data_IF_960966432417
#
_entry.id   IF_960966432417
#
_cell.length_a   1.000
_cell.length_b   1.000
_cell.length_c   1.000
_cell.angle_alpha   90.00
_cell.angle_beta   90.00
_cell.angle_gamma   90.00
#
_symmetry.space_group_name_H-M   'P 1'
#
loop_
_entity.id
_entity.type
_entity.pdbx_description
1 polymer ?
#
# COMPACT_ATOMS: atom_id res chain seq x y z
N UNK A 1 48.02 -6.71 -29.27
CA UNK A 1 46.85 -7.68 -28.65
C UNK A 1 46.17 -6.52 -28.44
N UNK A 2 44.50 -6.30 -28.31
CA UNK A 2 43.85 -5.36 -28.47
C UNK A 2 43.32 -6.35 -26.97
N UNK A 3 42.90 -4.92 -25.67
CA UNK A 3 42.42 -5.00 -24.57
C UNK A 3 41.24 -4.81 -24.37
N UNK A 4 40.44 -5.90 -24.20
CA UNK A 4 38.68 -6.01 -24.39
C UNK A 4 38.53 -5.00 -23.11
N UNK A 5 38.11 -3.70 -23.82
CA UNK A 5 37.18 -2.61 -22.70
C UNK A 5 35.80 -3.37 -21.85
N UNK A 6 36.16 -4.25 -20.45
CA UNK A 6 35.30 -4.12 -19.42
C UNK A 6 33.56 -3.87 -19.90
N UNK A 7 33.06 -4.23 -20.00
CA UNK A 7 31.17 -3.39 -20.15
C UNK A 7 31.31 -2.65 -19.06
N UNK A 8 30.76 -2.07 -17.83
CA UNK A 8 30.60 -1.37 -17.22
C UNK A 8 28.85 -1.65 -17.08
N UNK A 9 28.23 -2.90 -16.30
CA UNK A 9 27.22 -3.02 -15.82
C UNK A 9 26.66 -1.84 -15.29
N UNK A 10 25.53 -1.47 -15.88
CA UNK A 10 25.26 -0.20 -15.35
C UNK A 10 23.98 -0.71 -14.31
N UNK A 11 24.14 -1.03 -12.92
CA UNK A 11 23.43 -1.48 -11.81
C UNK A 11 21.81 -0.38 -11.72
N UNK A 12 20.88 -1.06 -12.30
CA UNK A 12 19.86 -0.80 -12.36
C UNK A 12 19.53 -0.71 -11.06
N UNK A 13 19.16 0.78 -10.23
CA UNK A 13 18.23 0.38 -8.67
C UNK A 13 16.66 0.13 -9.04
N UNK A 14 16.27 -1.30 -9.32
CA UNK A 14 15.24 -1.72 -9.33
C UNK A 14 14.05 -1.41 -8.10
N UNK A 15 14.32 -1.07 -7.10
CA UNK A 15 13.64 -0.50 -6.19
C UNK A 15 12.74 0.80 -6.07
N UNK A 16 13.35 1.64 -7.30
CA UNK A 16 12.79 2.93 -8.14
C UNK A 16 11.69 2.19 -9.06
N UNK A 17 11.36 0.71 -9.25
CA UNK A 17 9.86 0.87 -10.54
C UNK A 17 9.15 -0.08 -9.09
N UNK A 18 9.30 -0.49 -8.14
CA UNK A 18 8.25 -1.17 -7.21
C UNK A 18 7.87 -0.17 -7.09
N UNK A 19 6.33 -0.39 -6.64
CA UNK A 19 4.88 -0.30 -5.89
C UNK A 19 4.71 -1.15 -4.88
N UNK A 20 4.18 -0.35 -4.10
CA UNK A 20 3.32 -1.10 -2.52
C UNK A 20 2.12 -1.27 -2.76
N UNK A 21 1.97 -2.10 -2.78
CA UNK A 21 0.02 -2.27 -3.04
C UNK A 21 -0.16 -2.52 -1.59
N UNK A 22 -1.84 -1.93 -0.61
CA UNK A 22 -2.26 -2.27 0.43
C UNK A 22 -3.43 -2.92 0.18
N UNK A 23 -3.43 -4.39 0.46
CA UNK A 23 -4.52 -5.29 -0.03
C UNK A 23 -5.29 -6.00 1.63
N UNK A 24 -6.28 -5.09 1.74
CA UNK A 24 -7.69 -5.15 2.73
C UNK A 24 -8.46 -6.63 2.27
N UNK A 25 -8.43 -7.43 3.13
CA UNK A 25 -9.13 -8.84 3.10
C UNK A 25 -10.31 -8.65 3.74
N UNK A 26 -11.56 -8.96 2.97
CA UNK A 26 -13.12 -8.70 4.44
C UNK A 26 -13.46 -10.25 4.10
N UNK A 27 -12.95 -10.77 5.41
CA UNK A 27 -13.87 -12.03 5.38
C UNK A 27 -15.36 -12.37 5.97
N UNK A 28 -16.20 -12.61 5.67
CA UNK A 28 -17.34 -12.79 5.89
C UNK A 28 -17.69 -13.81 7.29
N UNK A 29 -18.96 -14.67 6.91
CA UNK A 29 -19.19 -15.60 7.79
C UNK A 29 -18.94 -16.89 8.60
N UNK A 30 -17.17 -16.72 7.73
CA UNK A 30 -16.51 -18.27 7.76
C UNK A 30 -15.20 -17.72 7.94
N UNK A 31 -14.06 -17.72 8.38
CA UNK A 31 -12.82 -17.65 8.41
C UNK A 31 -11.75 -18.87 7.62
N UNK A 32 -10.39 -19.19 7.68
CA UNK A 32 -10.18 -20.16 7.29
C UNK A 32 -8.26 -20.23 8.10
N UNK A 33 -7.99 -21.19 8.38
CA UNK A 33 -6.42 -21.53 8.56
C UNK A 33 -5.42 -22.35 7.54
N UNK A 34 -6.07 -22.20 6.64
CA UNK A 34 -5.13 -22.75 5.35
C UNK A 34 -4.44 -21.13 4.62
N UNK A 35 -3.40 -21.94 3.86
CA UNK A 35 -2.84 -21.17 3.16
C UNK A 35 -3.45 -19.97 1.70
N UNK A 36 -3.50 -18.63 2.12
CA UNK A 36 -4.52 -17.97 1.40
C UNK A 36 -3.53 -17.20 0.29
N UNK A 37 -3.47 -17.20 -1.27
CA UNK A 37 -2.50 -16.54 -2.13
C UNK A 37 -3.43 -15.92 -2.90
N UNK A 38 -2.81 -14.58 -3.48
CA UNK A 38 -3.68 -14.16 -4.43
C UNK A 38 -2.81 -13.30 -5.62
N UNK A 39 -3.20 -13.77 -6.65
CA UNK A 39 -2.58 -13.19 -8.09
C UNK A 39 -3.38 -11.83 -8.59
N UNK A 40 -2.60 -10.63 -8.67
CA UNK A 40 -3.33 -9.73 -9.45
C UNK A 40 -2.15 -9.48 -10.58
N UNK A 41 -3.29 -9.22 -11.74
CA UNK A 41 -3.53 -8.85 -12.94
C UNK A 41 -3.64 -7.54 -13.33
N UNK A 42 -2.89 -6.54 -13.67
CA UNK A 42 -3.38 -5.28 -14.29
C UNK A 42 -2.65 -5.30 -15.76
N UNK A 43 -3.68 -3.92 -16.40
CA UNK A 43 -3.12 -3.37 -17.51
C UNK A 43 -1.71 -3.58 -18.20
N UNK A 44 -0.69 -3.24 -16.92
CA UNK A 44 0.79 -3.15 -17.62
C UNK A 44 1.51 -4.60 -17.11
N UNK A 45 1.16 -5.16 -15.63
CA UNK A 45 2.09 -6.03 -15.46
C UNK A 45 0.80 -6.89 -14.53
N UNK A 46 2.27 -8.08 -13.54
CA UNK A 46 1.12 -8.91 -12.89
C UNK A 46 2.39 -9.14 -11.32
N UNK A 47 1.17 -9.07 -10.50
CA UNK A 47 1.76 -9.88 -9.21
C UNK A 47 1.63 -11.08 -9.15
N UNK A 48 2.50 -11.94 -9.38
CA UNK A 48 2.06 -13.99 -9.78
C UNK A 48 1.99 -14.04 -8.75
N UNK A 49 1.13 -15.41 -8.23
CA UNK A 49 0.52 -16.33 -6.80
C UNK A 49 1.56 -15.76 -5.75
N UNK A 50 1.17 -15.22 -4.99
CA UNK A 50 1.97 -14.42 -3.73
C UNK A 50 0.95 -15.53 -2.64
N UNK A 51 1.67 -15.79 -1.60
CA UNK A 51 1.02 -16.15 -0.39
C UNK A 51 0.56 -14.64 0.73
N UNK A 52 -0.63 -14.58 1.43
CA UNK A 52 -0.95 -13.45 2.25
C UNK A 52 -0.61 -13.86 3.60
N UNK A 53 0.69 -13.18 4.02
CA UNK A 53 0.74 -13.48 5.65
C UNK A 53 1.39 -12.77 5.94
N UNK A 54 1.31 -12.86 7.43
CA UNK A 54 1.99 -11.44 8.50
C UNK A 54 3.27 -11.87 9.27
N UNK A 55 4.41 -10.98 9.93
CA UNK A 55 5.63 -11.61 10.31
C UNK A 55 6.30 -12.83 10.01
N UNK A 56 7.33 -12.91 10.22
CA UNK A 56 8.24 -13.82 10.26
C UNK A 56 8.17 -15.03 11.28
N UNK A 57 8.26 -16.14 9.86
CA UNK A 57 7.72 -17.87 10.91
C UNK A 57 7.35 -18.65 9.30
N UNK A 58 7.48 -19.85 10.28
CA UNK A 58 6.42 -20.90 9.31
C UNK A 58 4.75 -21.25 9.68
N UNK A 59 4.39 -20.48 10.61
CA UNK A 59 3.03 -20.78 11.28
C UNK A 59 2.00 -19.78 9.56
N UNK A 60 1.16 -20.78 9.64
CA UNK A 60 -0.20 -19.60 8.70
C UNK A 60 -0.47 -18.80 9.25
N UNK A 61 -1.06 -17.82 8.18
CA UNK A 61 -1.51 -16.49 8.76
C UNK A 61 -3.15 -17.25 8.66
N UNK A 62 -3.95 -16.90 9.85
CA UNK A 62 -5.35 -17.73 9.81
C UNK A 62 -6.24 -16.21 10.03
N UNK A 63 -7.29 -16.41 8.80
CA UNK A 63 -8.20 -15.70 8.31
C UNK A 63 -9.38 -15.92 9.15
N UNK A 64 -9.76 -14.94 10.18
CA UNK A 64 -10.54 -14.93 11.23
C UNK A 64 -11.99 -14.92 10.91
N UNK A 65 -13.28 -15.11 11.23
CA UNK A 65 -14.63 -14.62 10.19
C UNK A 65 -15.12 -13.29 10.94
N UNK A 66 -15.66 -12.83 10.08
CA UNK A 66 -16.42 -11.09 10.32
C UNK A 66 -15.12 -10.22 10.94
N UNK A 67 -13.91 -10.38 10.18
CA UNK A 67 -12.45 -9.54 10.20
C UNK A 67 -11.99 -9.53 9.10
N UNK A 68 -11.61 -7.88 9.17
CA UNK A 68 -10.32 -7.41 7.77
C UNK A 68 -9.48 -7.74 8.27
N UNK A 69 -7.99 -7.89 7.32
CA UNK A 69 -6.91 -8.19 7.29
C UNK A 69 -6.33 -7.40 6.48
N UNK A 70 -5.41 -6.72 6.88
CA UNK A 70 -4.52 -6.02 5.86
C UNK A 70 -3.22 -6.51 5.38
N UNK A 71 -2.42 -6.48 4.20
CA UNK A 71 -1.15 -7.14 4.01
C UNK A 71 -0.82 -5.77 2.62
N UNK A 72 0.31 -5.66 2.71
CA UNK A 72 1.63 -4.90 2.19
C UNK A 72 1.93 -5.54 1.21
N UNK A 73 1.96 -5.81 -0.78
CA UNK A 73 2.78 -6.23 -1.44
C UNK A 73 3.43 -5.47 -2.40
N UNK A 74 4.38 -5.86 -2.56
CA UNK A 74 5.93 -5.26 -3.11
C UNK A 74 5.24 -5.82 -4.50
N UNK A 75 5.38 -5.76 -5.85
CA UNK A 75 5.11 -5.45 -7.10
C UNK A 75 5.94 -4.42 -7.87
N UNK A 76 5.89 -4.68 -8.99
CA UNK A 76 6.29 -3.39 -10.57
C UNK A 76 4.87 -2.78 -10.55
N UNK A 77 4.84 -1.56 -11.08
CA UNK A 77 3.30 -1.09 -11.57
C UNK A 77 2.67 -1.55 -12.33
N UNK A 78 1.59 -1.99 -11.85
CA UNK A 78 0.93 -3.14 -12.74
C UNK A 78 -0.65 -2.13 -13.16
N UNK A 79 -0.70 -0.93 -13.13
CA UNK A 79 -1.54 0.12 -13.77
C UNK A 79 -2.43 -0.34 -13.31
N UNK A 80 -3.68 -0.12 -13.93
CA UNK A 80 -5.23 0.09 -14.02
C UNK A 80 -5.19 -1.82 -13.34
N UNK A 81 -5.70 -2.24 -12.13
CA UNK A 81 -6.28 -3.66 -11.51
C UNK A 81 -7.28 -3.96 -12.29
N UNK A 82 -7.77 -5.32 -13.28
CA UNK A 82 -8.74 -5.91 -13.80
C UNK A 82 -8.80 -7.39 -13.41
N UNK A 83 -8.09 -8.03 -12.67
CA UNK A 83 -8.48 -9.15 -12.18
C UNK A 83 -7.40 -9.26 -10.84
N UNK A 84 -8.30 -9.71 -9.97
CA UNK A 84 -8.00 -10.21 -8.68
C UNK A 84 -8.18 -12.03 -8.47
N UNK A 85 -6.99 -12.96 -8.46
CA UNK A 85 -7.29 -14.28 -8.12
C UNK A 85 -6.81 -14.73 -6.90
N UNK A 86 -7.94 -15.12 -6.37
CA UNK A 86 -7.56 -15.43 -4.76
C UNK A 86 -8.19 -16.98 -4.38
N UNK A 87 -7.09 -17.34 -3.97
CA UNK A 87 -7.13 -19.41 -3.58
C UNK A 87 -6.52 -19.36 -2.15
N UNK A 88 -6.71 -20.17 -1.93
CA UNK A 88 -6.58 -21.51 -0.66
C UNK A 88 -6.19 -22.99 -1.08
N UNK A 89 -4.94 -23.32 -0.09
CA UNK A 89 -4.41 -25.04 -0.49
C UNK A 89 -5.24 -25.68 0.52
N UNK A 90 -6.05 -25.00 1.12
CA UNK A 90 -6.75 -25.38 2.20
C UNK A 90 -7.74 -27.17 2.06
N UNK A 91 -7.52 -28.48 2.03
CA UNK A 91 -8.48 -30.19 1.82
C UNK A 91 -9.47 -30.38 2.83
N UNK A 92 -9.26 -29.73 3.89
CA UNK A 92 -10.02 -30.43 4.78
C UNK A 92 -11.53 -29.92 4.45
N UNK A 93 -12.84 -30.53 5.66
CA UNK A 93 -13.89 -30.15 5.48
C UNK A 93 -14.19 -28.80 6.65
N UNK A 94 -13.70 -28.22 7.25
CA UNK A 94 -13.19 -27.19 8.11
C UNK A 94 -12.67 -26.05 7.49
N UNK A 95 -11.83 -26.32 6.30
CA UNK A 95 -11.26 -25.21 5.18
C UNK A 95 -12.39 -24.61 4.31
N UNK A 96 -13.28 -24.24 5.08
CA UNK A 96 -14.04 -23.39 4.59
C UNK A 96 -14.32 -21.71 4.64
N UNK A 97 -14.24 -20.98 3.46
CA UNK A 97 -14.16 -19.56 3.79
C UNK A 97 -14.96 -18.83 3.40
N UNK A 98 -15.45 -18.09 4.02
CA UNK A 98 -16.45 -16.82 3.28
C UNK A 98 -15.55 -15.42 2.61
N UNK A 99 -15.58 -15.32 1.80
CA UNK A 99 -15.15 -13.88 1.03
C UNK A 99 -15.88 -13.28 0.46
N UNK A 100 -15.49 -12.07 1.13
CA UNK A 100 -17.10 -10.76 1.24
C UNK A 100 -15.86 -10.10 0.01
N UNK A 101 -15.04 -9.24 0.17
CA UNK A 101 -14.47 -8.45 -0.99
C UNK A 101 -12.90 -8.42 -0.13
N UNK A 102 -11.95 -7.91 -1.48
CA UNK A 102 -10.74 -7.90 -1.20
C UNK A 102 -10.67 -6.22 -1.94
N UNK A 103 -9.90 -5.01 -1.39
CA UNK A 103 -9.74 -3.57 -1.95
C UNK A 103 -8.23 -3.69 -1.65
N UNK A 104 -7.90 -3.59 -3.05
CA UNK A 104 -6.48 -3.15 -3.44
C UNK A 104 -6.05 -1.64 -3.65
N UNK A 105 -5.30 -0.88 -2.54
CA UNK A 105 -4.79 0.40 -3.00
C UNK A 105 -3.06 0.22 -3.33
N UNK A 106 -2.92 0.97 -4.00
CA UNK A 106 -1.66 1.33 -5.06
C UNK A 106 -1.30 2.84 -3.71
N UNK A 107 -0.23 2.35 -2.99
CA UNK A 107 -0.03 3.92 -1.87
C UNK A 107 0.82 4.54 -2.36
N UNK A 108 1.58 4.56 -3.39
CA UNK A 108 2.18 5.92 -4.32
C UNK A 108 0.82 6.50 -4.96
N UNK A 109 -0.33 5.82 -5.95
CA UNK A 109 -1.07 7.05 -6.17
C UNK A 109 -2.51 7.13 -5.73
N UNK A 110 -2.50 6.44 -4.19
CA UNK A 110 -3.84 6.10 -3.51
C UNK A 110 -4.79 5.91 -4.65
N UNK A 111 -4.85 4.96 -5.65
CA UNK A 111 -5.68 4.47 -6.51
C UNK A 111 -6.24 3.25 -5.56
N UNK A 112 -8.01 3.30 -5.73
CA UNK A 112 -8.38 1.95 -5.00
C UNK A 112 -8.68 1.60 -6.19
N UNK A 113 -9.19 0.19 -6.15
CA UNK A 113 -10.00 -1.05 -6.40
C UNK A 113 -10.20 -1.67 -5.89
N UNK A 114 -12.04 -2.42 -6.04
CA UNK A 114 -12.81 -3.03 -5.19
C UNK A 114 -13.14 -4.65 -5.91
N UNK A 115 -13.24 -5.47 -5.18
CA UNK A 115 -13.03 -7.08 -6.19
C UNK A 115 -14.35 -7.67 -4.90
N UNK A 116 -15.54 -7.50 -5.72
CA UNK A 116 -16.24 -8.32 -4.67
C UNK A 116 -16.51 -9.84 -4.72
N UNK A 117 -16.92 -10.77 -3.83
CA UNK A 117 -16.44 -11.81 -4.01
C UNK A 117 -18.62 -12.24 -3.44
N UNK A 118 -18.44 -12.08 -2.49
CA UNK A 118 -19.55 -12.05 -1.65
C UNK A 118 -19.88 -14.13 -1.58
N UNK A 119 -18.74 -14.64 -1.52
CA UNK A 119 -18.97 -16.15 -2.14
C UNK A 119 -18.04 -16.96 -1.24
N UNK A 120 -18.53 -18.70 -1.30
CA UNK A 120 -17.61 -19.28 -0.50
C UNK A 120 -16.24 -19.91 -1.32
N UNK A 121 -15.47 -19.94 -0.64
CA UNK A 121 -14.24 -20.69 -1.09
C UNK A 121 -13.81 -22.05 -0.10
N UNK A 122 -14.40 -23.34 -0.92
CA UNK A 122 -14.49 -24.77 -0.38
C UNK A 122 -14.33 -25.73 -1.49
N UNK A 123 -13.98 -26.89 -0.91
CA UNK A 123 -13.84 -28.13 -1.57
C UNK A 123 -15.42 -28.87 -1.09
N UNK A 124 -15.97 -28.35 -0.48
CA UNK A 124 -17.16 -28.99 0.43
C UNK A 124 -18.24 -28.40 0.23
N UNK A 125 -18.17 -26.66 0.20
CA UNK A 125 -19.55 -26.12 -0.05
C UNK A 125 -19.95 -25.35 -1.06
N UNK A 126 -21.36 -25.39 -1.72
CA UNK A 126 -21.77 -24.34 -2.74
C UNK A 126 -20.99 -25.37 -4.77
N UNK A 127 -20.51 -24.29 -4.52
CA UNK A 127 -19.85 -24.92 -5.87
C UNK A 127 -18.29 -25.31 -6.34
N UNK A 128 -17.79 -25.89 -5.11
CA UNK A 128 -17.11 -26.94 -4.59
C UNK A 128 -15.84 -25.92 -5.62
N UNK A 129 -15.32 -24.86 -5.61
CA UNK A 129 -14.38 -24.37 -5.72
C UNK A 129 -13.45 -23.39 -4.76
N UNK A 130 -12.46 -23.19 -4.64
CA UNK A 130 -11.28 -22.72 -3.89
C UNK A 130 -10.86 -21.81 -4.03
N UNK A 131 -10.93 -21.67 -5.08
CA UNK A 131 -10.16 -20.44 -6.46
C UNK A 131 -11.61 -19.57 -6.95
N UNK A 132 -11.15 -17.88 -6.57
CA UNK A 132 -12.07 -17.40 -7.77
C UNK A 132 -11.28 -16.27 -8.46
N UNK A 133 -11.87 -15.74 -9.73
CA UNK A 133 -11.44 -14.74 -10.59
C UNK A 133 -12.28 -13.39 -9.73
N UNK A 134 -11.94 -12.44 -9.56
CA UNK A 134 -12.63 -11.43 -9.39
C UNK A 134 -12.05 -10.10 -10.07
N UNK A 135 -13.09 -9.58 -10.91
CA UNK A 135 -12.83 -8.26 -11.23
C UNK A 135 -12.94 -7.08 -10.37
N UNK A 136 -11.84 -6.34 -10.81
CA UNK A 136 -11.62 -5.17 -10.61
C UNK A 136 -12.68 -3.89 -11.05
N UNK A 137 -13.07 -3.29 -9.92
CA UNK A 137 -14.06 -1.89 -10.21
C UNK A 137 -13.24 -0.94 -9.31
N UNK A 138 -12.44 0.33 -10.17
CA UNK A 138 -11.84 1.26 -9.36
C UNK A 138 -13.04 2.25 -9.11
N UNK A 139 -12.71 3.07 -7.55
CA UNK A 139 -13.78 3.21 -6.71
C UNK A 139 -13.49 4.71 -6.56
N UNK A 140 -12.12 5.37 -6.44
CA UNK A 140 -11.84 6.50 -6.18
C UNK A 140 -10.16 6.28 -6.09
N UNK A 141 -9.71 7.30 -5.91
CA UNK A 141 -9.05 7.53 -4.35
C UNK A 141 -9.13 7.31 -3.06
N UNK A 142 -8.23 6.52 -2.20
CA UNK A 142 -7.89 6.90 -0.80
C UNK A 142 -8.56 8.34 -0.13
N UNK A 143 -9.45 8.46 0.63
CA UNK A 143 -9.21 9.72 1.42
C UNK A 143 -7.96 10.07 2.13
N UNK A 144 -7.85 11.15 2.02
CA UNK A 144 -6.53 11.78 2.54
C UNK A 144 -7.03 12.69 3.71
N UNK A 145 -6.62 12.88 5.14
CA UNK A 145 -6.39 13.61 6.10
C UNK A 145 -5.92 14.74 5.26
N UNK A 146 -6.12 15.83 5.89
CA UNK A 146 -5.39 17.56 5.94
C UNK A 146 -4.80 17.32 7.36
N UNK A 147 -3.43 17.60 7.62
CA UNK A 147 -2.59 17.98 8.40
C UNK A 147 -1.56 19.31 8.30
N UNK A 148 -2.21 20.10 9.49
CA UNK A 148 -2.12 21.54 9.63
C UNK A 148 -0.53 21.53 10.10
N UNK A 149 0.38 21.91 9.59
CA UNK A 149 1.73 22.16 9.44
C UNK A 149 2.29 23.19 9.85
N UNK A 150 2.73 23.46 11.22
CA UNK A 150 3.21 24.78 11.11
C UNK A 150 4.79 24.87 11.96
N UNK A 151 5.55 26.01 10.98
CA UNK A 151 7.02 25.86 10.79
C UNK A 151 7.20 27.47 11.23
N UNK A 152 8.06 27.34 12.20
CA UNK A 152 8.37 28.43 12.92
C UNK A 152 9.92 28.44 12.84
N UNK A 153 10.28 30.18 12.34
CA UNK A 153 11.62 30.28 12.21
C UNK A 153 12.08 31.48 13.32
N UNK A 154 12.81 31.10 13.66
CA UNK A 154 13.93 31.37 15.04
C UNK A 154 14.19 33.00 14.72
N UNK A 155 14.49 33.48 15.82
CA UNK A 155 14.62 35.22 16.05
C UNK A 155 15.73 35.44 15.93
N UNK A 156 16.72 34.50 15.57
CA UNK A 156 17.99 35.05 15.43
C UNK A 156 18.95 36.02 14.24
N UNK A 157 19.58 36.80 14.44
CA UNK A 157 19.93 37.87 13.03
C UNK A 157 20.28 36.12 12.03
N UNK A 158 19.86 37.02 10.65
CA UNK A 158 20.07 35.45 9.46
C UNK A 158 19.53 34.08 9.27
N UNK A 159 18.74 34.12 10.34
CA UNK A 159 17.93 32.74 10.45
C UNK A 159 16.80 32.41 9.86
N UNK A 160 15.97 33.76 8.52
CA UNK A 160 15.32 33.56 7.53
C UNK A 160 15.75 32.13 6.51
N UNK A 161 15.11 31.80 5.35
CA UNK A 161 15.81 30.89 4.87
C UNK A 161 14.58 31.64 3.10
N UNK A 162 15.44 31.52 2.08
CA UNK A 162 14.83 31.21 0.98
C UNK A 162 14.57 29.75 0.44
N UNK A 163 15.48 29.19 1.00
CA UNK A 163 15.76 27.43 0.38
C UNK A 163 14.55 26.35 0.50
N UNK A 164 13.88 25.92 -0.35
CA UNK A 164 12.92 24.99 0.11
C UNK A 164 12.99 23.87 0.82
N UNK A 165 12.10 24.47 1.85
CA UNK A 165 11.79 22.65 3.12
C UNK A 165 10.82 22.20 2.84
N UNK A 166 11.66 21.16 3.53
CA UNK A 166 10.91 19.57 2.84
C UNK A 166 10.81 18.94 4.11
N UNK A 167 9.84 18.04 4.77
CA UNK A 167 9.95 17.18 5.76
C UNK A 167 9.15 15.79 5.50
N UNK A 168 9.86 14.84 6.42
CA UNK A 168 8.70 13.34 6.12
C UNK A 168 7.82 13.45 7.66
N UNK A 169 6.76 13.19 7.75
CA UNK A 169 5.71 12.83 8.73
C UNK A 169 5.82 11.50 9.16
N UNK A 170 6.37 11.03 10.40
CA UNK A 170 6.01 9.47 10.67
C UNK A 170 4.94 9.74 11.79
N UNK A 171 4.39 8.46 11.54
CA UNK A 171 2.70 8.32 12.58
C UNK A 171 2.91 6.50 12.62
N UNK A 172 2.17 6.11 13.55
CA UNK A 172 2.09 4.65 14.46
C UNK A 172 1.64 3.68 12.77
N UNK A 173 0.81 4.37 11.57
CA UNK A 173 0.64 3.82 10.65
C UNK A 173 1.45 3.93 9.31
N UNK A 174 2.40 4.58 9.54
CA UNK A 174 3.61 5.00 8.15
C UNK A 174 4.27 6.38 8.40
N UNK A 175 4.51 6.91 7.01
CA UNK A 175 4.99 7.87 6.86
C UNK A 175 4.46 8.50 5.61
N UNK A 176 4.59 9.88 5.69
CA UNK A 176 3.92 10.72 4.44
C UNK A 176 5.00 10.44 3.28
N UNK A 177 4.78 10.96 1.94
CA UNK A 177 5.87 10.89 1.13
C UNK A 177 7.10 12.28 1.77
N UNK A 178 8.19 12.59 0.55
CA UNK A 178 8.34 14.11 1.25
C UNK A 178 7.69 15.02 0.54
N UNK A 179 7.28 16.05 2.09
CA UNK A 179 6.72 17.35 1.63
C UNK A 179 7.45 17.96 1.34
N UNK A 180 6.86 18.91 0.39
CA UNK A 180 7.57 20.01 0.05
C UNK A 180 6.72 21.30 0.64
N UNK A 181 7.35 22.64 1.19
CA UNK A 181 6.80 23.59 1.51
C UNK A 181 7.76 24.65 0.91
N UNK A 182 6.65 24.93 -0.48
CA UNK A 182 6.89 25.84 -1.06
C UNK A 182 6.69 27.46 -0.86
N UNK A 183 7.46 28.48 -0.45
CA UNK A 183 7.39 30.03 -0.77
C UNK A 183 6.95 30.23 -2.57
N UNK A 184 5.94 30.44 -2.69
CA UNK A 184 5.65 30.98 -4.04
C UNK A 184 5.68 32.25 -4.08
N UNK A 185 5.35 33.38 -2.89
CA UNK A 185 5.36 35.10 -2.89
C UNK A 185 6.69 35.04 -2.16
N UNK A 186 7.59 34.36 -1.95
CA UNK A 186 8.76 34.44 -1.22
C UNK A 186 8.89 35.39 0.25
N UNK A 187 7.94 35.31 0.88
CA UNK A 187 7.84 35.78 1.99
C UNK A 187 7.11 34.91 3.54
N UNK A 188 7.37 33.73 2.86
CA UNK A 188 7.38 32.80 4.59
C UNK A 188 8.90 32.21 4.95
N UNK A 189 8.95 31.29 5.84
CA UNK A 189 10.02 31.29 6.52
C UNK A 189 11.20 32.54 7.26
N UNK A 190 10.79 33.63 6.99
CA UNK A 190 11.23 34.55 7.50
C UNK A 190 11.08 34.68 8.72
N UNK A 191 12.36 35.57 9.42
CA UNK A 191 13.15 35.43 10.86
C UNK A 191 11.72 35.95 11.95
N UNK A 192 11.50 34.87 13.11
CA UNK A 192 10.48 35.15 14.33
C UNK A 192 9.42 35.18 12.97
N UNK A 193 8.93 34.54 12.14
CA UNK A 193 7.31 34.35 11.51
C UNK A 193 7.16 32.41 12.25
N UNK A 194 5.79 32.11 11.69
CA UNK A 194 5.45 31.36 11.77
C UNK A 194 4.58 31.07 10.48
N UNK A 195 4.60 30.39 9.81
CA UNK A 195 4.23 30.36 9.08
C UNK A 195 2.99 28.30 8.85
N UNK A 196 2.02 28.60 8.06
CA UNK A 196 1.11 27.35 8.54
C UNK A 196 1.37 26.76 7.06
N UNK A 197 0.45 25.45 6.75
CA UNK A 197 0.96 24.78 5.29
C UNK A 197 -0.60 23.77 5.84
N UNK A 198 -1.44 23.40 4.79
CA UNK A 198 -2.01 22.38 4.49
C UNK A 198 -1.63 21.33 4.55
N UNK A 199 -1.39 20.11 4.48
CA UNK A 199 -1.12 18.89 3.78
C UNK A 199 -1.71 17.83 3.51
N UNK A 200 -1.98 17.03 2.72
CA UNK A 200 -3.15 16.10 2.61
C UNK A 200 -2.07 14.52 2.16
N UNK A 201 -2.46 13.75 3.17
CA UNK A 201 -2.18 12.58 3.15
C UNK A 201 -2.87 11.43 4.04
N UNK A 202 -2.09 10.03 3.61
CA UNK A 202 -2.99 8.75 4.12
C UNK A 202 -2.86 9.56 5.55
N UNK A 203 -4.23 8.40 6.41
CA UNK A 203 -3.83 8.66 7.75
C UNK A 203 -2.73 8.22 8.38
N UNK A 204 -2.06 9.12 9.19
CA UNK A 204 -0.54 8.60 9.55
C UNK A 204 -0.73 7.57 11.28
N UNK A 205 -2.23 7.78 12.02
CA UNK A 205 -2.36 7.29 13.45
C UNK A 205 -1.94 8.11 14.32
N UNK A 206 -1.16 7.79 15.36
CA UNK A 206 -1.12 8.78 16.07
C UNK A 206 0.81 9.18 15.53
N UNK A 207 0.77 10.79 15.52
CA UNK A 207 2.64 11.12 14.92
C UNK A 207 3.62 11.13 16.17
N UNK A 208 4.71 10.69 15.73
CA UNK A 208 5.55 9.97 16.49
C UNK A 208 6.77 11.00 15.95
N UNK A 209 7.41 11.31 14.81
CA UNK A 209 8.36 12.24 14.99
C UNK A 209 8.31 12.36 13.17
N UNK A 210 9.26 13.48 13.06
CA UNK A 210 9.16 14.71 11.60
C UNK A 210 10.74 14.57 11.24
#
# INVERSE_FOLDING_TARGET
MPTLKKKEEVEVDTTLYERLYKVDVYTGESGINANVHITIKGSRDELPKTQLKKGRGSMNFIFMRETKETFYLKAPFLGELEIATIEHDGLQQTHKWYLEKIIITDVKSEQVWEFECFNWLSLHIKDYRIKRDLFGKKTGKAALEVYNVQIYTGKKAFSGTDATICMTVFGTRGATNKLKFVDHDKTKFEKGQMDSFDVSSKNLGELRRI
#
